data_IF_352665863081
#
_entry.id   IF_352665863081
#
_cell.length_a   1.000
_cell.length_b   1.000
_cell.length_c   1.000
_cell.angle_alpha   90.00
_cell.angle_beta   90.00
_cell.angle_gamma   90.00
#
_symmetry.space_group_name_H-M   'P 1'
#
loop_
_entity.id
_entity.type
_entity.pdbx_description
1 polymer ?
#
# COMPACT_ATOMS: atom_id res chain seq x y z
N UNK A 1 -1.03 -17.12 -5.93
CA UNK A 1 -0.53 -15.58 -6.56
C UNK A 1 -1.29 -15.65 -7.85
N UNK A 2 -1.28 -16.36 -8.67
CA UNK A 2 -2.36 -16.76 -10.36
C UNK A 2 -3.82 -16.05 -10.20
N UNK A 3 -4.05 -16.83 -8.89
CA UNK A 3 -5.73 -16.26 -9.12
C UNK A 3 -5.73 -14.55 -8.10
N UNK A 4 -4.97 -14.44 -7.55
CA UNK A 4 -4.69 -13.18 -7.10
C UNK A 4 -4.63 -12.09 -8.01
N UNK A 5 -3.43 -12.14 -8.51
CA UNK A 5 -3.12 -11.00 -9.96
C UNK A 5 -4.06 -11.50 -10.98
N UNK A 6 -4.94 -12.27 -10.86
CA UNK A 6 -6.32 -12.01 -12.38
C UNK A 6 -7.58 -11.52 -11.80
N UNK A 7 -7.53 -11.62 -10.11
CA UNK A 7 -8.44 -10.67 -9.78
C UNK A 7 -8.61 -9.04 -9.86
N UNK A 8 -7.12 -8.64 -9.71
CA UNK A 8 -7.13 -7.37 -8.97
C UNK A 8 -6.37 -6.46 -10.75
N UNK A 9 -6.24 -7.13 -11.24
CA UNK A 9 -5.44 -7.01 -12.40
C UNK A 9 -6.14 -6.18 -13.81
N UNK A 10 -7.88 -6.30 -13.84
CA UNK A 10 -8.84 -5.52 -14.51
C UNK A 10 -9.14 -4.10 -13.37
N UNK A 11 -9.10 -4.27 -12.40
CA UNK A 11 -9.02 -3.03 -11.62
C UNK A 11 -7.86 -2.21 -11.89
N UNK A 12 -6.79 -2.93 -11.70
CA UNK A 12 -5.16 -1.74 -11.93
C UNK A 12 -5.57 -1.13 -13.29
N UNK A 13 -5.78 -2.19 -14.34
CA UNK A 13 -5.67 -1.86 -16.00
C UNK A 13 -6.71 -0.35 -15.94
N UNK A 14 -7.87 -0.21 -15.61
CA UNK A 14 -8.55 0.33 -15.79
C UNK A 14 -8.81 1.66 -15.26
N UNK A 15 -7.87 1.52 -13.18
CA UNK A 15 -7.24 3.13 -12.70
C UNK A 15 -5.95 3.68 -13.55
N UNK A 16 -5.45 2.94 -14.09
CA UNK A 16 -3.84 3.37 -15.47
C UNK A 16 -4.42 3.37 -16.16
N UNK A 17 -5.60 3.42 -16.73
CA UNK A 17 -6.19 3.92 -18.43
C UNK A 17 -6.67 5.22 -17.88
N UNK A 18 -7.54 5.33 -16.97
CA UNK A 18 -8.16 6.78 -16.61
C UNK A 18 -6.97 7.59 -15.92
N UNK A 19 -5.84 7.15 -15.41
CA UNK A 19 -4.27 7.92 -15.10
C UNK A 19 -3.87 8.26 -15.98
N UNK A 20 -3.27 7.34 -17.52
CA UNK A 20 -3.19 8.13 -18.61
C UNK A 20 -4.38 9.18 -19.26
N UNK A 21 -5.60 9.32 -19.21
CA UNK A 21 -6.09 10.45 -19.65
C UNK A 21 -6.24 11.11 -19.10
N UNK A 22 -5.79 11.35 -17.85
CA UNK A 22 -6.20 12.52 -17.08
C UNK A 22 -4.95 13.39 -17.08
N UNK A 23 -5.56 14.72 -17.55
CA UNK A 23 -4.60 15.91 -18.13
C UNK A 23 -4.04 15.75 -19.51
N UNK A 24 -4.29 14.42 -20.66
CA UNK A 24 -3.32 14.31 -21.31
C UNK A 24 -2.86 15.14 -22.42
N UNK A 25 -1.29 15.14 -22.41
CA UNK A 25 -1.14 16.47 -23.48
C UNK A 25 -1.59 15.81 -25.04
N UNK A 26 -1.63 14.70 -25.29
CA UNK A 26 -1.98 14.59 -26.63
C UNK A 26 -2.98 13.35 -27.16
N UNK A 27 -2.99 13.40 -28.14
CA UNK A 27 -4.30 12.38 -28.35
C UNK A 27 -3.48 10.86 -27.85
N UNK A 28 -2.49 10.41 -28.52
CA UNK A 28 -2.01 8.89 -28.26
C UNK A 28 -2.22 8.72 -26.42
N UNK A 29 -2.66 9.32 -25.52
CA UNK A 29 -2.40 9.53 -24.16
C UNK A 29 -4.25 8.89 -23.99
N UNK A 30 -5.10 9.30 -25.05
CA UNK A 30 -6.60 9.16 -24.99
C UNK A 30 -6.27 7.68 -25.71
N UNK A 31 -6.19 7.33 -26.73
CA UNK A 31 -5.61 6.54 -27.11
C UNK A 31 -5.71 5.21 -26.40
N UNK A 32 -4.36 5.47 -25.78
CA UNK A 32 -4.02 4.17 -24.60
C UNK A 32 -5.28 4.26 -23.87
N UNK A 33 -5.76 5.26 -23.21
CA UNK A 33 -6.83 5.28 -22.27
C UNK A 33 -7.82 4.26 -22.51
N UNK A 34 -8.19 4.65 -24.00
CA UNK A 34 -9.20 3.80 -24.62
C UNK A 34 -9.35 2.65 -24.82
N UNK A 35 -8.02 1.81 -25.40
CA UNK A 35 -8.09 1.34 -25.95
C UNK A 35 -7.63 -0.13 -24.80
N UNK A 36 -6.97 0.65 -23.57
CA UNK A 36 -6.36 -0.44 -22.39
C UNK A 36 -7.90 -0.50 -21.41
N UNK A 37 -8.73 0.71 -21.40
CA UNK A 37 -10.00 0.70 -20.58
C UNK A 37 -11.17 0.08 -21.31
N UNK A 38 -10.68 -0.32 -22.13
CA UNK A 38 -12.25 -1.44 -23.21
C UNK A 38 -11.71 -2.98 -22.88
N UNK A 39 -9.70 -3.08 -23.21
CA UNK A 39 -9.84 -4.76 -23.57
C UNK A 39 -8.79 -4.98 -21.78
N UNK A 40 -9.31 -3.98 -20.68
CA UNK A 40 -8.54 -4.65 -19.46
C UNK A 40 -8.82 -6.46 -19.28
N UNK A 41 -9.90 -6.71 -18.96
CA UNK A 41 -9.91 -8.54 -18.99
C UNK A 41 -9.29 -9.16 -19.97
N UNK A 42 -9.40 -8.50 -21.40
CA UNK A 42 -8.61 -10.03 -22.19
C UNK A 42 -6.93 -9.48 -22.00
N UNK A 43 -6.48 -8.27 -21.79
CA UNK A 43 -4.83 -8.12 -21.29
C UNK A 43 -4.56 -8.83 -20.22
N UNK A 44 -5.61 -8.43 -19.06
CA UNK A 44 -5.60 -9.41 -17.58
C UNK A 44 -5.44 -10.83 -17.88
N UNK A 45 -6.32 -11.40 -19.05
CA UNK A 45 -6.20 -13.08 -18.91
C UNK A 45 -5.05 -13.32 -19.80
N UNK A 46 -4.61 -12.37 -20.63
CA UNK A 46 -3.40 -13.26 -21.90
C UNK A 46 -1.61 -12.47 -20.53
N UNK A 47 -2.27 -12.11 -19.79
CA UNK A 47 -0.85 -11.38 -19.21
C UNK A 47 -0.82 -12.89 -17.91
N UNK A 48 -1.67 -13.08 -17.35
CA UNK A 48 -1.97 -14.00 -16.38
C UNK A 48 -1.42 -15.52 -17.18
N UNK A 49 -2.00 -16.05 -18.67
CA UNK A 49 -1.84 -17.04 -19.48
C UNK A 49 0.28 -16.63 -19.71
N UNK A 50 0.63 -15.84 -20.00
CA UNK A 50 2.35 -15.92 -19.99
C UNK A 50 2.59 -16.27 -18.81
N UNK A 51 2.36 -14.70 -17.69
CA UNK A 51 3.18 -15.08 -16.52
C UNK A 51 3.17 -16.34 -15.69
N UNK A 52 2.22 -17.00 -15.79
CA UNK A 52 2.21 -17.81 -15.03
C UNK A 52 1.72 -19.21 -16.21
N UNK A 53 2.10 -19.44 -17.30
CA UNK A 53 2.58 -20.47 -17.83
C UNK A 53 3.29 -21.60 -17.33
N UNK A 54 2.90 -22.67 -17.16
CA UNK A 54 4.13 -23.80 -16.75
C UNK A 54 4.96 -23.72 -17.54
N UNK A 55 6.31 -23.57 -17.20
CA UNK A 55 7.70 -24.13 -18.16
C UNK A 55 7.38 -25.90 -18.57
N UNK A 56 7.08 -26.16 -19.24
CA UNK A 56 7.20 -27.60 -20.02
C UNK A 56 8.49 -28.13 -19.19
N UNK A 57 8.59 -28.90 -17.84
CA UNK A 57 9.36 -29.96 -17.33
C UNK A 57 10.85 -29.89 -18.38
N UNK A 58 12.11 -29.12 -18.07
CA UNK A 58 13.14 -29.61 -18.44
C UNK A 58 12.83 -31.22 -18.58
N UNK A 59 12.69 -32.38 -19.52
CA UNK A 59 12.78 -33.32 -20.18
C UNK A 59 13.57 -33.01 -21.37
N UNK A 60 14.82 -33.27 -20.41
CA UNK A 60 15.59 -33.23 -21.71
C UNK A 60 16.05 -34.32 -22.23
N UNK A 61 15.36 -33.83 -23.95
CA UNK A 61 14.90 -34.78 -25.49
C UNK A 61 14.68 -33.65 -26.54
N UNK A 62 15.43 -33.10 -27.06
CA UNK A 62 15.19 -32.20 -28.52
C UNK A 62 13.92 -31.40 -28.93
N UNK A 63 13.57 -30.91 -28.44
CA UNK A 63 12.74 -30.06 -29.57
C UNK A 63 13.25 -27.98 -29.09
N UNK A 64 13.18 -27.97 -30.75
CA UNK A 64 13.98 -26.77 -31.30
C UNK A 64 13.38 -25.61 -30.19
N UNK A 65 13.92 -24.55 -29.81
CA UNK A 65 13.44 -23.68 -28.79
C UNK A 65 13.15 -22.46 -30.09
N UNK A 66 12.01 -22.91 -30.83
CA UNK A 66 11.20 -21.78 -32.01
C UNK A 66 9.56 -21.76 -31.55
N UNK A 67 8.83 -22.28 -30.63
CA UNK A 67 7.77 -21.97 -31.00
C UNK A 67 6.77 -21.16 -29.62
N UNK A 68 7.78 -20.18 -28.76
CA UNK A 68 7.23 -19.31 -28.47
C UNK A 68 7.13 -18.01 -29.43
N UNK A 69 5.99 -18.03 -29.59
CA UNK A 69 5.73 -17.17 -30.93
C UNK A 69 5.78 -15.13 -29.79
N UNK A 70 6.51 -14.73 -30.86
CA UNK A 70 7.30 -13.74 -30.41
C UNK A 70 6.15 -12.50 -30.34
N UNK A 71 6.87 -11.61 -29.04
CA UNK A 71 6.00 -10.75 -28.75
C UNK A 71 5.19 -9.89 -30.10
N UNK A 72 5.67 -9.68 -30.96
CA UNK A 72 5.69 -9.07 -31.98
C UNK A 72 4.39 -9.77 -33.00
N UNK A 73 4.35 -11.20 -32.86
CA UNK A 73 3.36 -11.64 -33.72
C UNK A 73 2.17 -12.05 -33.03
N UNK A 74 2.20 -11.93 -31.48
CA UNK A 74 1.05 -11.74 -30.16
C UNK A 74 0.45 -10.74 -30.16
N UNK A 75 1.34 -9.59 -30.72
CA UNK A 75 0.46 -8.32 -30.77
C UNK A 75 0.04 -8.24 -32.28
N UNK A 76 0.54 -8.78 -33.27
CA UNK A 76 -0.04 -8.82 -34.72
C UNK A 76 -1.24 -9.62 -34.73
N UNK A 77 -1.54 -11.31 -33.87
CA UNK A 77 -2.58 -11.70 -33.75
C UNK A 77 -4.23 -11.06 -33.13
N UNK A 78 -3.15 -10.19 -32.18
CA UNK A 78 -4.57 -9.13 -31.24
C UNK A 78 -4.94 -7.98 -32.56
N UNK A 79 -4.38 -7.94 -33.40
CA UNK A 79 -4.54 -6.97 -34.21
C UNK A 79 -5.68 -7.32 -35.77
N UNK A 80 -5.01 -8.92 -36.03
CA UNK A 80 -5.70 -9.25 -36.90
C UNK A 80 -7.18 -9.98 -36.25
N UNK A 81 -7.16 -10.64 -35.44
CA UNK A 81 -8.47 -10.98 -34.12
C UNK A 81 -9.52 -9.93 -34.36
N UNK A 82 -9.32 -8.58 -34.43
CA UNK A 82 -10.28 -7.36 -34.48
C UNK A 82 -10.96 -7.50 -35.91
N UNK A 83 -10.50 -8.00 -37.06
CA UNK A 83 -10.80 -7.69 -38.55
C UNK A 83 -11.80 -9.18 -38.86
N UNK A 84 -11.81 -10.20 -37.89
CA UNK A 84 -12.83 -11.20 -38.39
C UNK A 84 -14.23 -11.38 -37.45
N UNK A 85 -13.91 -11.22 -36.03
CA UNK A 85 -15.46 -11.13 -35.25
C UNK A 85 -15.84 -9.76 -35.33
N UNK A 86 -16.91 -9.30 -37.06
CA UNK A 86 -17.25 -8.57 -36.35
C UNK A 86 -18.82 -9.77 -36.50
N UNK A 87 -19.81 -10.51 -35.60
CA UNK A 87 -20.88 -11.19 -35.19
C UNK A 87 -21.41 -10.31 -34.09
N UNK A 88 -22.78 -9.94 -34.58
CA UNK A 88 -23.39 -9.38 -33.11
C UNK A 88 -23.95 -10.55 -32.37
N UNK A 89 -23.51 -10.22 -31.15
CA UNK A 89 -23.96 -10.89 -29.50
C UNK A 89 -25.36 -10.44 -29.33
N UNK A 90 -26.18 -11.25 -29.58
CA UNK A 90 -27.74 -11.55 -29.37
C UNK A 90 -27.63 -10.93 -27.85
N UNK A 91 -28.74 -10.05 -27.74
CA UNK A 91 -29.02 -9.61 -26.35
C UNK A 91 -30.19 -10.66 -25.62
N UNK A 92 -29.59 -11.17 -24.45
CA UNK A 92 -30.43 -11.20 -23.76
C UNK A 92 -31.05 -9.92 -22.60
N UNK A 93 -32.28 -10.07 -23.00
CA UNK A 93 -33.44 -8.50 -22.21
C UNK A 93 -32.77 -8.40 -21.44
N UNK A 94 -32.79 -6.93 -20.89
CA UNK A 94 -33.20 -6.10 -19.23
C UNK A 94 -33.21 -4.71 -19.56
N UNK A 95 -34.08 -4.14 -20.39
CA UNK A 95 -35.11 -2.88 -20.60
C UNK A 95 -34.38 -1.77 -20.23
N UNK A 96 -33.95 -0.57 -21.30
CA UNK A 96 -35.03 0.67 -21.39
C UNK A 96 -33.97 1.24 -22.33
N UNK A 97 -35.09 2.31 -23.30
CA UNK A 97 -35.00 2.76 -24.20
C UNK A 97 -33.93 4.37 -23.73
N UNK A 98 -33.00 4.38 -24.52
CA UNK A 98 -32.65 5.48 -24.97
C UNK A 98 -31.96 5.34 -26.55
N UNK A 99 -32.69 6.33 -27.18
CA UNK A 99 -32.16 6.90 -28.85
C UNK A 99 -30.56 6.01 -29.51
N UNK A 100 -30.67 5.23 -30.57
CA UNK A 100 -29.63 4.84 -31.15
C UNK A 100 -29.21 6.06 -31.93
N UNK A 101 -28.16 6.76 -31.65
CA UNK A 101 -27.21 7.43 -32.88
C UNK A 101 -26.10 6.37 -33.00
N UNK A 102 -26.30 5.66 -33.62
CA UNK A 102 -25.18 4.65 -34.19
C UNK A 102 -23.97 5.87 -34.94
N UNK A 103 -23.20 6.60 -34.18
CA UNK A 103 -22.05 6.65 -34.94
C UNK A 103 -21.12 5.99 -35.72
N UNK A 104 -21.27 5.38 -36.33
CA UNK A 104 -20.58 4.67 -37.17
C UNK A 104 -19.14 5.37 -37.41
N UNK A 105 -18.06 5.17 -37.31
CA UNK A 105 -17.04 6.00 -37.53
C UNK A 105 -15.74 4.85 -37.76
N UNK A 106 -15.71 4.04 -38.74
CA UNK A 106 -14.33 4.09 -39.18
C UNK A 106 -12.98 4.92 -38.47
N UNK A 107 -12.37 4.22 -38.22
CA UNK A 107 -10.91 4.41 -37.56
C UNK A 107 -10.89 5.68 -39.05
N UNK A 108 -10.49 7.19 -38.93
CA UNK A 108 -9.79 8.06 -40.01
C UNK A 108 -8.79 6.88 -40.82
N UNK A 109 -8.90 6.64 -41.94
CA UNK A 109 -8.09 6.06 -42.73
C UNK A 109 -7.02 6.85 -42.95
N UNK A 110 -6.10 6.28 -41.66
CA UNK A 110 -4.93 6.49 -42.15
C UNK A 110 -4.40 6.28 -43.08
N UNK A 111 -4.09 6.94 -44.27
CA UNK A 111 -3.82 6.72 -45.94
C UNK A 111 -3.27 5.59 -45.57
N UNK A 112 -3.71 4.42 -46.73
CA UNK A 112 -3.15 3.41 -47.35
C UNK A 112 -1.90 3.34 -48.07
N UNK A 113 -1.04 3.91 -47.56
CA UNK A 113 0.15 4.45 -48.37
C UNK A 113 1.34 4.57 -47.65
N UNK A 114 1.86 4.07 -46.53
CA UNK A 114 2.97 3.53 -45.79
C UNK A 114 3.48 2.81 -45.38
N UNK A 115 3.85 1.67 -46.29
CA UNK A 115 5.26 0.63 -46.04
C UNK A 115 5.89 1.06 -44.98
N UNK A 116 5.28 1.40 -43.76
CA UNK A 116 6.44 2.02 -42.68
C UNK A 116 5.94 1.68 -41.29
N UNK A 117 6.51 0.86 -41.43
CA UNK A 117 7.58 0.16 -39.80
C UNK A 117 6.29 0.20 -38.58
N UNK A 118 7.54 -0.57 -37.42
CA UNK A 118 6.90 -0.65 -36.31
C UNK A 118 6.97 0.93 -35.39
N UNK A 119 6.94 1.83 -36.15
CA UNK A 119 7.46 3.78 -35.70
C UNK A 119 6.48 3.22 -34.26
N UNK A 120 5.16 3.20 -34.70
CA UNK A 120 3.50 3.67 -33.77
C UNK A 120 4.09 2.45 -32.62
N UNK A 121 4.26 1.30 -32.83
CA UNK A 121 4.57 0.39 -31.67
C UNK A 121 5.66 1.20 -30.74
N UNK A 122 6.68 1.39 -31.33
CA UNK A 122 8.12 2.11 -30.56
C UNK A 122 7.31 3.29 -29.78
N UNK A 123 6.55 4.24 -30.50
CA UNK A 123 6.27 5.37 -29.93
C UNK A 123 5.15 5.31 -28.85
N UNK A 124 4.22 4.40 -28.94
CA UNK A 124 3.72 3.64 -27.77
C UNK A 124 4.72 3.04 -26.23
N UNK A 125 5.49 2.38 -26.71
CA UNK A 125 6.30 1.49 -25.83
C UNK A 125 7.27 3.46 -24.94
N UNK A 126 7.68 3.90 -25.93
CA UNK A 126 8.48 4.52 -25.54
C UNK A 126 7.86 6.05 -24.32
N UNK A 127 6.73 6.05 -24.85
CA UNK A 127 5.61 7.16 -24.18
C UNK A 127 4.82 5.79 -22.37
N UNK A 128 4.45 5.37 -22.86
CA UNK A 128 4.07 4.08 -21.92
C UNK A 128 5.40 3.54 -20.85
N UNK A 129 6.55 3.98 -21.04
CA UNK A 129 8.13 3.52 -20.64
C UNK A 129 8.54 5.00 -20.09
N UNK A 130 8.07 5.88 -19.93
CA UNK A 130 8.38 7.20 -20.02
C UNK A 130 7.17 8.36 -18.66
N UNK A 131 5.86 6.91 -18.75
CA UNK A 131 4.43 7.57 -17.92
C UNK A 131 4.85 7.15 -16.55
N UNK A 132 4.48 8.71 -15.49
CA UNK A 132 3.99 8.04 -13.95
C UNK A 132 3.03 7.04 -13.75
N UNK A 133 2.03 7.11 -14.30
CA UNK A 133 0.63 5.66 -14.60
C UNK A 133 1.06 4.63 -15.11
N UNK A 134 1.99 4.05 -15.82
CA UNK A 134 2.82 2.73 -15.73
C UNK A 134 3.58 2.33 -15.16
N UNK A 135 4.68 3.60 -14.48
CA UNK A 135 5.58 3.00 -13.09
C UNK A 135 4.56 2.45 -12.03
N UNK A 136 3.37 3.61 -11.34
CA UNK A 136 2.58 3.09 -10.77
C UNK A 136 1.23 1.77 -10.75
N UNK A 137 1.40 1.44 -12.07
CA UNK A 137 0.58 -0.35 -12.58
C UNK A 137 1.83 -1.28 -11.90
N UNK A 138 2.69 -0.82 -12.61
CA UNK A 138 3.91 -2.11 -12.18
C UNK A 138 4.37 -1.79 -10.62
N UNK A 139 4.51 -1.12 -10.07
CA UNK A 139 4.75 -0.76 -8.58
C UNK A 139 3.70 -1.39 -7.68
N UNK A 140 2.36 -1.00 -8.24
CA UNK A 140 0.97 -1.95 -7.47
C UNK A 140 0.80 -3.49 -7.75
N UNK A 141 1.39 -3.53 -9.40
CA UNK A 141 0.97 -5.33 -9.31
C UNK A 141 2.57 -5.83 -8.79
N UNK A 142 3.94 -5.21 -8.68
CA UNK A 142 5.06 -5.64 -8.10
C UNK A 142 4.77 -5.97 -6.32
N UNK A 143 3.70 -4.84 -5.84
CA UNK A 143 3.39 -4.84 -4.32
C UNK A 143 2.37 -5.94 -3.97
N UNK A 144 1.52 -6.53 -4.86
CA UNK A 144 0.98 -7.73 -4.39
C UNK A 144 1.98 -9.13 -4.41
N UNK A 145 2.58 -9.32 -5.25
CA UNK A 145 3.98 -10.28 -4.63
C UNK A 145 4.51 -9.86 -3.58
N UNK A 146 4.58 -9.03 -3.10
CA UNK A 146 5.83 -8.73 -1.63
C UNK A 146 4.91 -8.30 -0.58
N UNK A 147 3.33 -8.22 -0.67
CA UNK A 147 2.67 -7.80 0.38
C UNK A 147 1.73 -8.92 0.72
N UNK A 148 1.42 -8.88 2.14
CA UNK A 148 0.32 -9.97 1.93
C UNK A 148 -0.67 -9.39 2.84
N UNK A 149 -1.92 -9.56 1.93
CA UNK A 149 -3.01 -9.09 2.61
C UNK A 149 -3.88 -8.89 4.01
N UNK A 150 -3.86 -7.94 4.98
CA UNK A 150 -4.17 -8.38 6.51
C UNK A 150 -5.74 -8.66 6.53
N UNK A 151 -5.70 -9.09 8.05
CA UNK A 151 -6.84 -9.54 8.40
C UNK A 151 -7.27 -8.95 8.93
N UNK A 152 -8.70 -7.40 9.64
CA UNK A 152 -9.51 -7.34 8.33
C UNK A 152 -8.39 -6.34 7.23
N UNK A 153 -9.25 -6.58 6.07
CA UNK A 153 -8.59 -5.81 4.82
C UNK A 153 -8.95 -4.02 4.63
N UNK A 154 -8.42 -3.08 5.29
CA UNK A 154 -9.13 -2.48 6.24
C UNK A 154 -8.71 -1.03 5.06
N UNK A 155 -7.04 -1.44 4.29
CA UNK A 155 -6.97 -0.58 3.20
C UNK A 155 -7.66 -0.68 1.98
N UNK A 156 -8.23 -1.78 1.62
CA UNK A 156 -9.18 -2.03 0.69
C UNK A 156 -10.77 -1.31 0.81
N UNK A 157 -11.08 -1.44 2.46
CA UNK A 157 -12.44 -1.56 2.50
C UNK A 157 -12.55 0.32 2.70
N UNK A 158 -11.01 0.91 2.85
CA UNK A 158 -11.25 2.28 2.60
C UNK A 158 -11.70 2.38 1.43
N UNK A 159 -10.72 1.89 0.67
CA UNK A 159 -10.89 2.38 -1.39
C UNK A 159 -12.06 2.32 -1.63
N UNK A 160 -12.58 0.96 -1.00
CA UNK A 160 -14.18 0.58 -1.57
C UNK A 160 -15.03 2.03 -1.41
N UNK A 161 -15.07 2.42 0.02
CA UNK A 161 -16.05 3.49 0.69
C UNK A 161 -15.63 5.14 -0.23
N UNK A 162 -14.21 5.21 -0.47
CA UNK A 162 -13.65 6.45 -1.10
C UNK A 162 -14.00 6.23 -2.70
N UNK A 163 -14.50 4.85 -3.13
CA UNK A 163 -14.91 4.91 -4.32
C UNK A 163 -16.14 5.22 -4.93
N UNK A 164 -17.20 4.98 -3.56
CA UNK A 164 -18.59 5.40 -3.64
C UNK A 164 -18.93 6.75 -3.53
N UNK A 165 -18.02 7.53 -3.36
CA UNK A 165 -18.02 8.92 -3.81
C UNK A 165 -18.30 9.45 -4.70
N UNK A 166 -17.51 8.87 -5.47
CA UNK A 166 -17.47 9.26 -7.28
C UNK A 166 -18.85 9.09 -7.83
N UNK A 167 -19.65 9.25 -8.56
CA UNK A 167 -20.16 8.87 -9.47
C UNK A 167 -19.73 7.70 -10.72
N UNK A 168 -20.33 6.81 -10.83
CA UNK A 168 -20.10 5.48 -11.91
C UNK A 168 -19.91 6.28 -13.27
N UNK A 169 -18.90 6.43 -14.00
CA UNK A 169 -18.88 6.41 -15.18
C UNK A 169 -18.67 5.71 -16.19
N UNK A 170 -19.91 5.90 -16.53
CA UNK A 170 -19.96 4.66 -17.82
C UNK A 170 -19.39 4.55 -19.18
N UNK A 171 -18.96 6.09 -19.48
CA UNK A 171 -18.30 6.37 -21.02
C UNK A 171 -17.00 6.95 -20.22
N UNK A 172 -15.92 6.32 -21.46
CA UNK A 172 -14.89 6.85 -21.39
C UNK A 172 -14.88 7.07 -22.95
N UNK A 173 -14.57 8.23 -23.17
CA UNK A 173 -14.73 8.91 -24.35
C UNK A 173 -12.87 9.50 -25.14
N UNK A 174 -13.07 9.12 -26.49
CA UNK A 174 -11.03 9.55 -27.09
C UNK A 174 -10.87 10.81 -27.07
N UNK A 175 -12.41 11.73 -27.42
CA UNK A 175 -12.34 13.54 -27.35
C UNK A 175 -12.15 14.23 -25.90
N UNK A 176 -12.67 13.25 -25.02
CA UNK A 176 -12.79 14.52 -23.35
C UNK A 176 -11.38 13.35 -22.29
N UNK A 177 -10.54 14.42 -21.64
CA UNK A 177 -10.48 14.25 -20.19
C UNK A 177 -10.95 13.69 -19.74
N UNK A 178 -10.74 13.01 -18.40
CA UNK A 178 -11.43 12.34 -17.61
C UNK A 178 -11.68 13.47 -16.35
N UNK A 179 -12.86 14.08 -15.71
CA UNK A 179 -13.21 14.76 -15.24
C UNK A 179 -12.39 14.71 -13.92
N UNK A 180 -11.76 16.11 -13.32
CA UNK A 180 -11.00 16.18 -12.16
C UNK A 180 -12.19 16.20 -10.99
N UNK A 181 -11.91 15.55 -9.60
CA UNK A 181 -12.58 15.50 -8.53
C UNK A 181 -12.04 16.17 -7.37
N UNK A 182 -12.57 17.49 -6.71
CA UNK A 182 -12.14 17.68 -5.24
C UNK A 182 -12.68 17.17 -4.29
N UNK A 183 -12.05 16.69 -3.16
CA UNK A 183 -12.68 15.77 -2.17
C UNK A 183 -11.37 16.07 -0.41
N UNK A 184 -12.21 16.38 0.35
CA UNK A 184 -11.75 17.09 1.09
C UNK A 184 -11.90 15.77 2.14
N UNK A 185 -10.39 15.43 2.93
CA UNK A 185 -10.41 14.61 4.04
C UNK A 185 -10.47 15.35 5.38
N UNK A 186 -11.08 14.80 5.96
CA UNK A 186 -11.33 15.49 7.79
C UNK A 186 -10.53 14.43 8.37
N UNK A 187 -9.71 14.10 9.48
CA UNK A 187 -8.72 13.46 9.68
C UNK A 187 -8.96 13.78 11.47
N UNK A 188 -9.80 13.16 12.25
CA UNK A 188 -9.50 13.52 13.47
C UNK A 188 -8.28 12.50 13.99
N UNK A 189 -7.17 13.95 13.75
CA UNK A 189 -5.76 13.13 13.97
C UNK A 189 -5.15 14.76 14.32
N UNK A 190 -4.50 14.88 15.48
CA UNK A 190 -3.63 15.85 15.89
C UNK A 190 -2.08 15.47 15.89
N UNK A 191 -1.76 15.43 14.99
CA UNK A 191 -0.29 15.50 14.89
C UNK A 191 0.67 16.03 15.82
N UNK A 192 0.35 17.28 15.86
CA UNK A 192 1.65 17.84 16.76
C UNK A 192 1.34 17.52 18.86
N UNK A 193 0.60 16.75 18.78
CA UNK A 193 -0.20 16.36 20.15
C UNK A 193 0.64 15.21 20.28
N UNK A 194 1.02 14.17 18.60
CA UNK A 194 1.97 12.94 18.63
C UNK A 194 3.21 13.36 19.13
N UNK A 195 4.17 14.27 18.47
CA UNK A 195 5.01 14.62 18.33
C UNK A 195 5.68 15.19 19.55
N UNK A 196 5.12 16.57 20.34
CA UNK A 196 4.78 16.67 21.75
C UNK A 196 4.60 15.56 22.89
N UNK A 197 3.73 14.36 22.50
CA UNK A 197 3.70 13.19 23.83
C UNK A 197 5.23 12.27 23.44
N UNK A 198 5.50 12.27 22.25
CA UNK A 198 6.92 11.07 22.45
C UNK A 198 8.30 11.66 22.38
N UNK A 199 8.40 13.53 22.73
CA UNK A 199 9.78 13.67 23.54
C UNK A 199 10.76 12.97 22.63
N UNK A 200 10.52 14.27 21.17
CA UNK A 200 11.70 13.51 20.18
C UNK A 200 12.53 14.93 20.23
N UNK A 201 13.83 14.87 20.79
CA UNK A 201 14.87 16.22 20.46
C UNK A 201 14.95 16.84 19.54
N UNK A 202 14.61 16.44 18.26
CA UNK A 202 14.50 17.27 17.18
C UNK A 202 13.03 17.70 16.54
N UNK A 203 13.13 18.47 15.80
CA UNK A 203 11.83 19.28 15.34
C UNK A 203 10.62 17.81 14.48
N UNK A 204 9.52 18.16 14.62
CA UNK A 204 8.48 17.31 14.38
C UNK A 204 8.71 16.80 12.46
N UNK A 205 8.88 17.92 11.96
CA UNK A 205 9.12 18.10 10.66
C UNK A 205 10.52 17.30 9.80
N UNK A 206 11.59 17.16 10.86
CA UNK A 206 12.78 16.93 10.83
C UNK A 206 12.86 14.98 11.51
N UNK A 207 11.69 14.51 11.93
CA UNK A 207 11.50 13.26 13.14
C UNK A 207 10.73 12.43 12.12
N UNK A 208 9.78 13.10 11.67
CA UNK A 208 9.02 12.28 10.73
C UNK A 208 9.20 10.83 10.34
N UNK A 209 10.20 10.96 9.38
CA UNK A 209 10.88 10.14 8.40
C UNK A 209 11.06 8.98 9.14
N UNK A 210 11.96 8.95 10.35
CA UNK A 210 12.71 8.01 11.28
C UNK A 210 11.62 8.01 12.18
N UNK A 211 10.41 8.43 12.24
CA UNK A 211 9.50 7.77 13.51
C UNK A 211 9.29 6.15 13.24
N UNK A 212 9.54 5.09 14.40
CA UNK A 212 9.05 4.09 14.14
C UNK A 212 7.76 3.96 14.02
N UNK A 213 7.27 3.04 13.21
CA UNK A 213 5.83 2.76 13.07
C UNK A 213 5.55 0.90 13.19
N UNK A 214 4.70 0.79 13.53
CA UNK A 214 3.81 -0.94 13.97
C UNK A 214 2.49 -0.85 13.11
N UNK A 215 2.76 -1.94 12.27
CA UNK A 215 1.25 -2.34 11.36
C UNK A 215 1.69 -4.09 11.15
N UNK A 216 0.34 -4.53 11.45
CA UNK A 216 0.14 -5.82 11.09
C UNK A 216 -0.57 -6.25 12.05
N UNK A 217 -0.61 -7.72 12.73
CA UNK A 217 -1.06 -8.19 13.93
C UNK A 217 -0.60 -8.14 15.15
N UNK A 218 -0.82 -8.46 16.48
CA UNK A 218 -0.04 -8.96 17.59
C UNK A 218 0.94 -10.27 17.52
N UNK A 219 0.41 -10.78 16.33
CA UNK A 219 1.07 -11.89 15.80
C UNK A 219 2.30 -11.85 15.18
N UNK A 220 2.04 -11.04 14.06
CA UNK A 220 2.96 -10.76 12.82
C UNK A 220 2.56 -9.32 12.72
N UNK A 221 3.76 -8.43 12.91
CA UNK A 221 3.83 -6.85 12.64
C UNK A 221 4.86 -6.60 12.67
N UNK A 222 5.26 -5.96 11.67
CA UNK A 222 6.49 -5.34 10.79
C UNK A 222 6.29 -3.55 11.68
N UNK A 223 8.09 -3.21 12.29
CA UNK A 223 8.55 -2.33 12.66
C UNK A 223 9.56 -1.83 11.84
N UNK A 224 8.89 -0.69 11.05
CA UNK A 224 10.00 0.21 10.13
C UNK A 224 9.61 1.41 10.15
N UNK A 225 10.69 2.49 10.00
CA UNK A 225 10.01 3.58 9.95
C UNK A 225 9.17 4.50 8.95
N UNK A 226 9.05 5.93 9.47
CA UNK A 226 7.32 6.31 8.50
C UNK A 226 7.59 6.02 7.12
N UNK A 227 9.12 6.33 7.05
CA UNK A 227 9.20 6.78 5.65
C UNK A 227 9.56 5.27 4.38
N UNK A 228 10.16 4.03 5.26
CA UNK A 228 10.31 2.84 4.89
C UNK A 228 8.81 2.30 4.67
N UNK A 229 7.95 2.38 5.88
CA UNK A 229 6.70 1.39 5.59
C UNK A 229 5.67 2.46 4.37
N UNK A 230 6.15 3.53 3.88
CA UNK A 230 5.17 4.58 3.47
C UNK A 230 5.39 3.86 1.50
N UNK A 231 7.47 4.24 1.58
CA UNK A 231 8.01 3.63 0.44
C UNK A 231 7.98 2.27 0.11
N UNK A 232 7.64 1.42 1.17
CA UNK A 232 7.12 -0.03 0.65
C UNK A 232 5.32 0.10 -0.06
N UNK A 233 4.60 0.55 0.74
CA UNK A 233 3.15 0.38 -0.07
C UNK A 233 2.75 1.15 -0.81
N UNK A 234 3.47 2.74 -1.09
CA UNK A 234 2.55 3.35 -1.91
C UNK A 234 4.20 4.18 -2.57
N UNK A 235 4.54 3.50 -3.23
CA UNK A 235 6.20 3.87 -4.09
C UNK A 235 6.38 4.80 -4.66
N UNK A 236 4.95 5.33 -5.42
CA UNK A 236 4.78 6.55 -6.46
C UNK A 236 4.43 7.79 -5.41
N UNK A 237 3.67 7.73 -4.64
CA UNK A 237 3.10 8.73 -3.77
C UNK A 237 3.55 9.25 -2.51
N UNK A 238 4.46 7.94 -1.97
CA UNK A 238 4.24 7.91 -0.98
C UNK A 238 5.74 8.99 -0.12
N UNK A 239 6.65 9.30 -1.31
CA UNK A 239 7.60 11.11 -0.72
C UNK A 239 6.39 12.04 -0.94
N UNK A 240 5.95 12.38 -1.87
CA UNK A 240 5.40 13.69 -1.89
C UNK A 240 4.18 13.63 -0.83
N UNK A 241 3.58 12.59 -0.14
CA UNK A 241 2.84 12.45 1.27
C UNK A 241 3.64 13.03 2.38
N UNK A 242 4.93 12.90 2.29
CA UNK A 242 5.86 12.67 3.36
C UNK A 242 5.99 14.26 3.54
N UNK A 243 6.38 14.55 2.73
CA UNK A 243 6.58 16.17 2.12
C UNK A 243 5.50 16.84 2.47
N UNK A 244 4.45 16.62 2.20
CA UNK A 244 3.13 16.98 2.27
C UNK A 244 2.93 17.57 3.73
N UNK A 245 3.32 16.15 4.79
CA UNK A 245 2.91 16.56 6.27
C UNK A 245 4.38 17.43 6.65
N UNK A 246 5.67 17.48 6.52
CA UNK A 246 6.25 17.95 6.92
C UNK A 246 6.61 19.49 6.45
N UNK A 247 5.85 19.52 5.69
CA UNK A 247 5.86 21.18 4.57
C UNK A 247 5.13 21.74 5.70
N UNK A 248 3.52 21.04 6.59
CA UNK A 248 2.71 21.64 7.49
C UNK A 248 2.80 21.53 8.64
N UNK A 249 3.88 20.46 9.23
CA UNK A 249 4.37 20.83 10.40
C UNK A 249 5.66 21.97 10.82
N UNK A 250 6.03 22.00 9.44
CA UNK A 250 7.36 23.09 9.59
C UNK A 250 6.63 24.86 8.82
N UNK A 251 5.19 24.89 8.54
CA UNK A 251 4.48 25.96 8.32
C UNK A 251 4.10 26.63 9.34
N UNK A 252 4.27 28.32 9.81
CA UNK A 252 3.68 29.10 10.68
C UNK A 252 2.18 28.74 11.13
N UNK A 253 1.70 29.31 9.56
CA UNK A 253 0.16 29.51 9.28
C UNK A 253 -0.73 27.95 9.72
N UNK A 254 0.18 26.65 9.59
CA UNK A 254 -0.51 25.54 9.46
C UNK A 254 -1.30 25.16 8.21
N UNK A 255 -0.67 25.55 7.16
CA UNK A 255 -1.18 25.31 5.79
C UNK A 255 0.12 25.37 4.94
N UNK A 256 -0.44 23.89 3.84
CA UNK A 256 1.23 24.11 3.02
C UNK A 256 -0.04 23.58 2.07
N UNK A 257 0.90 23.29 0.71
CA UNK A 257 0.30 23.11 -0.76
C UNK A 257 1.35 22.17 -1.66
N UNK A 258 1.41 21.27 -2.07
CA UNK A 258 2.41 20.41 -3.09
C UNK A 258 1.21 19.96 -4.23
N UNK A 259 1.77 19.96 -5.25
CA UNK A 259 1.37 19.29 -6.52
C UNK A 259 1.91 17.51 -6.94
N UNK A 260 0.96 16.33 -7.12
CA UNK A 260 1.31 15.25 -7.30
C UNK A 260 1.77 15.03 -8.42
N UNK A 261 2.42 14.31 -8.98
CA UNK A 261 2.83 13.59 -10.19
C UNK A 261 1.38 12.97 -10.98
N UNK A 262 0.87 14.08 -12.09
CA UNK A 262 0.09 13.61 -13.08
C UNK A 262 -1.13 14.82 -12.99
N UNK A 263 -0.67 16.44 -12.38
CA UNK A 263 -1.04 17.38 -12.07
C UNK A 263 -2.60 17.62 -11.35
N UNK A 264 -2.47 16.39 -10.34
CA UNK A 264 -2.92 16.69 -9.42
C UNK A 264 -2.45 17.66 -7.89
N UNK A 265 -3.48 17.89 -7.10
CA UNK A 265 -2.92 19.22 -6.22
C UNK A 265 -3.36 18.95 -4.92
N UNK A 266 -2.32 18.88 -3.90
CA UNK A 266 -2.69 18.67 -2.35
C UNK A 266 -2.27 19.83 -1.53
N UNK A 267 -3.60 19.75 -0.74
CA UNK A 267 -3.91 21.20 0.08
C UNK A 267 -4.26 20.73 1.72
N UNK A 268 -3.32 21.21 2.32
CA UNK A 268 -3.02 20.32 3.97
C UNK A 268 -3.24 21.84 5.19
N UNK A 269 -4.26 21.86 5.60
CA UNK A 269 -4.19 22.50 7.14
C UNK A 269 -4.71 21.85 8.01
N UNK A 270 -3.79 22.51 9.60
CA UNK A 270 -3.79 21.58 10.40
C UNK A 270 -5.05 22.90 11.33
N UNK A 271 -6.12 22.26 10.99
CA UNK A 271 -7.00 22.71 12.70
C UNK A 271 -7.24 22.03 13.92
N UNK A 272 -6.52 21.97 14.54
CA UNK A 272 -6.14 21.52 15.93
C UNK A 272 -7.84 21.17 16.61
N UNK A 273 -7.84 20.02 17.07
CA UNK A 273 -7.67 18.78 17.43
C UNK A 273 -7.31 17.95 15.81
N UNK A 274 -7.44 18.27 14.95
CA UNK A 274 -7.63 17.86 13.36
C UNK A 274 -6.89 18.25 12.24
N UNK A 275 -6.74 17.10 11.57
CA UNK A 275 -5.79 17.74 10.37
C UNK A 275 -6.76 17.73 8.99
N UNK A 276 -6.84 18.37 7.91
CA UNK A 276 -7.83 18.52 6.64
C UNK A 276 -6.77 18.30 5.85
N UNK A 277 -7.09 17.53 4.51
CA UNK A 277 -6.43 17.25 3.25
C UNK A 277 -7.32 17.54 2.68
N UNK A 278 -7.22 18.82 1.55
CA UNK A 278 -7.77 18.88 0.27
C UNK A 278 -6.90 18.27 -1.16
N UNK A 279 -7.56 17.17 -1.88
CA UNK A 279 -7.16 16.98 -3.42
C UNK A 279 -7.90 17.48 -4.35
N UNK A 280 -7.48 17.87 -5.21
CA UNK A 280 -8.23 17.98 -6.82
C UNK A 280 -7.30 17.03 -8.01
N UNK A 281 -8.07 16.06 -8.04
CA UNK A 281 -7.31 15.13 -9.17
C UNK A 281 -8.01 13.83 -9.72
N UNK A 282 -7.40 12.80 -10.52
CA UNK A 282 -8.04 11.95 -10.61
C UNK A 282 -8.90 10.80 -9.61
N UNK A 283 -9.70 10.14 -10.06
CA UNK A 283 -10.17 9.03 -8.55
C UNK A 283 -9.29 8.07 -8.31
N UNK A 284 -8.37 7.38 -8.84
CA UNK A 284 -7.25 6.54 -8.64
C UNK A 284 -6.39 7.18 -7.23
N UNK A 285 -6.02 9.17 -7.85
CA UNK A 285 -4.83 9.38 -6.95
C UNK A 285 -6.04 9.78 -5.66
N UNK A 286 -6.96 10.04 -5.76
CA UNK A 286 -7.88 10.62 -4.44
C UNK A 286 -7.50 9.18 -3.89
N UNK A 287 -8.25 8.40 -4.06
CA UNK A 287 -8.25 6.82 -3.19
C UNK A 287 -6.65 6.62 -2.74
N UNK A 288 -5.89 6.96 -3.06
CA UNK A 288 -4.33 6.50 -3.14
C UNK A 288 -4.28 7.31 -1.76
N UNK A 289 -3.95 8.84 -2.09
CA UNK A 289 -4.30 9.90 -0.96
C UNK A 289 -4.82 9.33 0.25
N UNK A 290 -6.37 8.93 0.13
CA UNK A 290 -6.85 8.61 1.60
C UNK A 290 -6.60 7.31 2.33
N UNK A 291 -5.74 5.84 1.45
CA UNK A 291 -4.98 4.81 2.22
C UNK A 291 -4.20 5.23 3.27
N UNK A 292 -3.16 6.49 2.19
CA UNK A 292 -1.94 6.92 2.85
C UNK A 292 -2.12 7.65 3.98
N UNK A 293 -3.33 9.13 4.28
CA UNK A 293 -3.96 9.48 5.17
C UNK A 293 -4.31 8.64 6.24
N UNK A 294 -4.94 8.08 6.33
CA UNK A 294 -5.46 7.05 7.61
C UNK A 294 -4.26 5.95 7.49
N UNK A 295 -3.57 5.67 7.06
CA UNK A 295 -2.23 4.97 7.37
C UNK A 295 -1.26 5.58 8.85
N UNK A 296 -1.04 6.61 7.98
CA UNK A 296 -0.58 7.97 8.64
C UNK A 296 -1.17 8.26 10.57
N UNK A 297 -2.40 8.57 9.77
CA UNK A 297 -3.23 8.93 11.15
C UNK A 297 -3.23 7.92 12.03
N UNK A 298 -3.10 6.91 11.45
CA UNK A 298 -3.64 5.77 12.66
C UNK A 298 -1.89 5.61 13.34
N UNK A 299 -0.62 5.12 12.17
CA UNK A 299 0.73 4.93 12.99
C UNK A 299 0.96 5.66 13.68
N UNK A 300 1.27 7.72 13.51
CA UNK A 300 1.15 8.41 14.25
C UNK A 300 0.07 8.91 15.16
N UNK A 301 0.05 8.07 16.19
CA UNK A 301 -1.48 8.27 16.57
C UNK A 301 -0.67 8.04 18.34
N UNK A 302 -1.46 8.83 19.21
CA UNK A 302 -1.02 8.88 20.41
C UNK A 302 -1.76 7.22 21.10
N UNK A 303 -1.31 6.46 22.06
CA UNK A 303 -2.38 5.17 22.57
C UNK A 303 -2.87 5.86 23.75
N UNK A 304 -4.04 5.48 24.25
CA UNK A 304 -5.34 5.50 25.05
C UNK A 304 -4.76 4.76 26.58
N UNK A 305 -3.71 3.66 26.07
CA UNK A 305 -3.27 3.25 27.12
C UNK A 305 -2.05 3.91 27.86
N UNK A 306 -1.59 3.85 28.88
CA UNK A 306 -0.18 3.93 29.85
C UNK A 306 0.69 3.20 29.73
N UNK A 307 0.12 1.79 29.41
CA UNK A 307 0.98 1.00 29.06
C UNK A 307 0.38 -0.15 28.43
N UNK A 308 1.45 -1.41 27.57
CA UNK A 308 0.56 -2.29 26.79
C UNK A 308 0.12 -1.80 25.38
N UNK A 309 0.36 -3.03 24.32
CA UNK A 309 -0.15 -3.03 22.97
C UNK A 309 -1.70 -2.61 22.95
N UNK A 310 -2.10 -1.65 22.03
CA UNK A 310 -3.23 -1.86 21.49
C UNK A 310 -3.19 -1.24 19.88
N UNK A 311 -4.21 -2.09 19.00
CA UNK A 311 -4.51 -1.43 18.02
C UNK A 311 -5.69 -0.51 17.28
N UNK A 312 -4.70 0.23 16.68
CA UNK A 312 -5.70 1.37 15.72
C UNK A 312 -6.01 0.99 14.26
N UNK A 313 -7.57 1.05 14.04
CA UNK A 313 -7.60 0.09 12.63
C UNK A 313 -8.55 1.76 12.07
N UNK A 314 -7.91 2.02 10.85
CA UNK A 314 -8.47 3.36 10.61
C UNK A 314 -9.94 2.77 9.45
N UNK A 315 -10.60 3.78 9.70
CA UNK A 315 -12.28 3.66 8.62
C UNK A 315 -12.59 4.87 8.27
N UNK A 316 -13.25 4.92 7.16
CA UNK A 316 -13.86 5.93 6.60
C UNK A 316 -15.01 5.48 7.62
N UNK A 317 -15.25 7.17 8.05
CA UNK A 317 -16.91 7.29 8.66
C UNK A 317 -17.75 7.95 8.41
N UNK A 318 -19.41 7.41 8.52
CA UNK A 318 -20.33 8.20 7.33
C UNK A 318 -20.83 8.93 8.49
N UNK A 319 -20.44 10.41 6.78
CA UNK A 319 -20.76 11.81 7.42
C UNK A 319 -21.68 12.11 8.46
N UNK A 320 -22.01 13.03 9.48
CA UNK A 320 -22.82 13.00 10.21
C UNK A 320 -23.47 14.18 9.06
N UNK A 321 -24.99 14.34 9.08
CA UNK A 321 -25.73 14.84 7.93
C UNK A 321 -25.77 16.64 8.59
N UNK A 322 -25.17 16.97 10.06
CA UNK A 322 -25.49 18.41 10.73
C UNK A 322 -23.98 18.64 10.86
N UNK A 323 -22.55 18.51 10.40
CA UNK A 323 -21.28 19.02 10.92
C UNK A 323 -21.47 20.15 10.65
N UNK A 324 -21.06 21.62 11.23
CA UNK A 324 -21.25 22.52 11.74
C UNK A 324 -19.95 22.99 10.98
N UNK A 325 -19.12 22.41 10.89
CA UNK A 325 -17.57 22.42 10.11
C UNK A 325 -17.51 22.18 9.22
N UNK A 326 -18.25 21.91 8.20
CA UNK A 326 -18.52 21.90 6.77
C UNK A 326 -18.73 23.64 6.36
N UNK A 327 -19.14 24.24 7.45
CA UNK A 327 -19.32 25.53 7.14
C UNK A 327 -18.49 26.67 7.05
N UNK A 328 -16.87 26.00 7.50
CA UNK A 328 -15.98 26.43 7.57
C UNK A 328 -15.61 26.77 6.01
N UNK A 329 -15.43 25.55 5.49
CA UNK A 329 -15.24 25.16 4.11
C UNK A 329 -16.13 26.00 3.22
N UNK A 330 -17.30 25.76 3.50
CA UNK A 330 -18.69 26.31 2.63
C UNK A 330 -18.53 28.08 2.41
N UNK A 331 -17.94 28.75 3.10
CA UNK A 331 -17.56 29.95 2.80
C UNK A 331 -17.14 30.29 1.46
N UNK A 332 -16.47 29.12 0.68
CA UNK A 332 -16.55 29.37 -0.93
C UNK A 332 -17.67 28.98 -1.87
N UNK A 333 -17.81 29.43 -2.59
CA UNK A 333 -18.97 29.02 -3.59
C UNK A 333 -18.84 27.84 -3.76
N UNK A 334 -19.27 27.16 -3.36
CA UNK A 334 -19.75 25.70 -3.72
C UNK A 334 -19.56 25.14 -5.09
N UNK A 335 -18.42 25.19 -5.96
CA UNK A 335 -18.75 23.81 -6.74
C UNK A 335 -19.76 22.71 -6.45
N UNK A 336 -20.46 22.68 -7.86
CA UNK A 336 -20.96 21.42 -7.09
C UNK A 336 -20.55 19.72 -7.39
N UNK A 337 -19.05 19.88 -7.34
CA UNK A 337 -18.28 18.92 -7.08
C UNK A 337 -17.26 18.53 -6.33
N UNK A 338 -17.71 19.30 -4.93
CA UNK A 338 -16.75 19.18 -3.45
C UNK A 338 -17.32 17.93 -2.75
N UNK A 339 -16.68 17.09 -2.77
CA UNK A 339 -16.89 15.85 -1.52
C UNK A 339 -16.38 15.64 -0.39
N UNK A 340 -16.90 15.09 0.24
CA UNK A 340 -16.92 15.27 2.06
C UNK A 340 -16.37 14.10 2.17
N UNK A 341 -15.36 13.40 2.86
CA UNK A 341 -14.91 12.16 3.48
C UNK A 341 -14.26 12.35 4.81
N UNK A 342 -15.01 11.36 6.13
CA UNK A 342 -14.44 11.61 7.46
C UNK A 342 -13.75 10.40 7.86
N UNK A 343 -12.10 10.59 8.26
CA UNK A 343 -11.30 9.46 8.92
C UNK A 343 -11.38 9.32 10.34
N UNK A 344 -11.85 8.01 10.88
CA UNK A 344 -11.58 8.16 11.53
C UNK A 344 -10.83 6.85 12.70
N UNK A 345 -10.15 6.73 13.73
CA UNK A 345 -9.14 5.99 14.21
C UNK A 345 -9.29 5.23 15.31
N UNK A 346 -10.08 4.85 15.52
CA UNK A 346 -10.70 3.63 16.68
C UNK A 346 -9.63 3.10 16.94
N UNK A 347 -9.40 2.84 18.14
CA UNK A 347 -8.33 1.91 19.02
C UNK A 347 -9.15 0.95 20.23
N UNK A 348 -8.58 -0.59 20.04
CA UNK A 348 -9.08 -1.77 20.55
C UNK A 348 -7.83 -2.09 21.09
N UNK A 349 -8.03 -3.07 22.40
CA UNK A 349 -7.56 -4.01 23.14
C UNK A 349 -7.14 -4.81 22.41
N UNK A 350 -5.63 -5.54 22.81
CA UNK A 350 -5.47 -7.05 22.30
C UNK A 350 -6.17 -7.77 23.03
N UNK A 351 -6.88 -8.50 22.35
CA UNK A 351 -7.58 -9.67 23.94
C UNK A 351 -6.12 -10.60 24.33
N UNK A 352 -6.58 -10.58 25.58
CA UNK A 352 -5.16 -11.21 26.32
C UNK A 352 -5.43 -12.69 26.67
N UNK A 353 -4.62 -13.27 25.92
CA UNK A 353 -4.81 -14.81 25.76
C UNK A 353 -3.80 -15.03 26.53
N UNK A 354 -4.28 -16.21 28.59
CA UNK A 354 -3.57 -16.47 29.27
C UNK A 354 -2.74 -17.36 29.29
N UNK A 355 -2.01 -18.06 28.31
CA UNK A 355 -0.67 -18.75 27.60
C UNK A 355 -0.15 -17.80 27.07
N UNK A 356 1.24 -18.01 27.53
CA UNK A 356 2.75 -17.07 26.54
C UNK A 356 2.57 -18.02 25.49
N UNK A 357 2.24 -17.46 24.64
CA UNK A 357 2.06 -17.57 23.09
C UNK A 357 3.52 -16.59 22.06
N UNK A 358 4.57 -17.72 21.12
CA UNK A 358 5.56 -17.27 20.58
C UNK A 358 5.01 -16.20 19.80
N UNK A 359 6.33 -15.31 19.84
CA UNK A 359 6.55 -14.21 19.08
C UNK A 359 5.51 -12.96 19.61
N UNK A 360 5.37 -13.08 20.82
CA UNK A 360 5.27 -11.66 21.81
C UNK A 360 5.84 -11.29 22.72
N UNK A 361 7.11 -11.85 22.62
CA UNK A 361 8.58 -11.40 23.71
C UNK A 361 8.81 -10.02 23.74
N UNK A 362 8.05 -9.38 22.58
CA UNK A 362 8.63 -7.94 22.38
C UNK A 362 7.55 -6.77 22.64
N UNK A 363 6.59 -7.52 22.77
CA UNK A 363 5.41 -5.99 23.50
C UNK A 363 5.98 -5.26 24.48
N UNK A 364 6.64 -5.55 25.72
CA UNK A 364 7.72 -4.77 26.72
C UNK A 364 8.53 -3.88 25.97
N UNK A 365 9.09 -3.79 24.75
CA UNK A 365 10.15 -2.89 23.92
C UNK A 365 9.59 -2.01 23.78
N UNK A 366 8.48 -1.26 23.73
CA UNK A 366 7.78 -0.11 23.47
C UNK A 366 6.52 -0.01 24.44
N UNK A 367 6.67 1.16 25.35
CA UNK A 367 5.53 1.14 26.42
C UNK A 367 4.37 0.92 26.28
N UNK A 368 3.75 2.04 25.37
CA UNK A 368 2.85 1.74 25.31
C UNK A 368 2.15 2.01 23.49
N UNK A 369 2.63 1.04 22.49
CA UNK A 369 2.74 0.95 21.31
C UNK A 369 1.42 0.92 20.75
N UNK A 370 1.33 1.32 19.66
CA UNK A 370 -0.43 1.74 18.76
C UNK A 370 0.28 0.90 17.21
N UNK A 371 -0.26 -0.20 16.91
CA UNK A 371 0.20 -1.51 16.04
C UNK A 371 -1.39 -0.89 15.10
N UNK A 372 -0.71 -0.45 14.01
CA UNK A 372 -1.86 0.04 12.71
C UNK A 372 -2.28 -1.47 12.13
N UNK A 373 -3.37 -1.63 12.07
CA UNK A 373 -4.79 -3.00 12.30
C UNK A 373 -5.22 -2.55 10.43
N UNK A 374 -4.67 -4.04 9.77
CA UNK A 374 -5.82 -4.07 8.38
C UNK A 374 -4.42 -3.46 7.16
N UNK A 375 -3.55 -2.69 7.65
CA UNK A 375 -3.02 -2.69 6.29
C UNK A 375 -1.77 -3.74 6.34
N UNK A 376 -0.96 -3.99 4.60
CA UNK A 376 -0.17 -4.91 4.24
C UNK A 376 0.99 -5.28 5.14
N UNK A 377 1.75 -6.26 5.52
CA UNK A 377 3.27 -6.66 5.81
C UNK A 377 3.69 -7.29 5.23
N UNK A 378 5.29 -7.29 5.01
CA UNK A 378 5.77 -8.09 4.14
C UNK A 378 5.39 -9.60 4.11
N UNK A 379 5.71 -10.24 2.99
CA UNK A 379 5.68 -11.85 3.05
C UNK A 379 6.89 -12.37 3.47
N UNK A 380 6.13 -13.14 4.66
CA UNK A 380 7.03 -14.29 5.31
C UNK A 380 7.50 -15.52 5.03
N UNK A 381 8.34 -16.52 4.96
CA UNK A 381 8.22 -17.73 4.96
C UNK A 381 7.73 -17.94 5.88
N UNK A 382 7.01 -17.73 7.10
CA UNK A 382 6.91 -18.79 8.49
C UNK A 382 5.94 -16.89 9.08
N UNK A 383 5.08 -17.47 9.61
CA UNK A 383 4.01 -16.58 10.22
C UNK A 383 3.89 -17.15 11.61
N UNK A 384 3.35 -16.10 12.54
CA UNK A 384 3.25 -15.92 13.81
C UNK A 384 4.65 -16.26 14.40
N UNK A 385 5.58 -15.33 13.85
CA UNK A 385 6.80 -15.29 14.61
C UNK A 385 7.04 -14.16 15.02
N UNK A 386 6.12 -13.00 15.35
CA UNK A 386 5.89 -11.98 16.14
C UNK A 386 6.62 -10.97 15.25
N UNK A 387 7.12 -9.82 16.18
CA UNK A 387 7.62 -8.47 15.33
C UNK A 387 9.07 -8.49 14.65
N UNK A 388 8.79 -8.44 13.37
CA UNK A 388 9.89 -8.64 12.41
C UNK A 388 10.30 -6.57 12.08
N UNK A 389 11.78 -6.62 11.99
CA UNK A 389 12.32 -5.00 12.32
C UNK A 389 13.40 -5.04 11.78
N UNK A 390 14.21 -4.13 10.86
CA UNK A 390 15.58 -4.49 10.70
C UNK A 390 16.66 -3.77 11.81
N UNK A 391 17.45 -4.85 11.68
CA UNK A 391 18.71 -4.59 12.69
C UNK A 391 19.02 -3.31 13.35
N UNK A 392 18.95 -2.59 12.62
CA UNK A 392 19.63 -1.15 13.30
C UNK A 392 18.36 -0.32 14.11
N UNK A 393 16.89 -0.73 14.37
CA UNK A 393 16.09 -0.75 14.83
C UNK A 393 16.50 -1.35 16.26
N UNK A 394 16.56 -3.10 15.97
CA UNK A 394 16.44 -3.73 16.93
C UNK A 394 17.57 -3.06 18.05
N UNK A 395 18.94 -2.96 17.05
CA UNK A 395 20.14 -2.92 18.25
C UNK A 395 20.19 -1.36 18.91
N UNK A 396 18.86 -0.41 18.27
CA UNK A 396 18.80 1.03 18.35
C UNK A 396 17.72 0.52 19.82
N UNK A 397 16.31 -0.02 19.96
CA UNK A 397 15.71 -0.70 20.87
C UNK A 397 16.41 -0.97 22.18
N UNK A 398 17.73 -1.88 21.96
CA UNK A 398 18.51 -2.34 23.32
C UNK A 398 19.28 -1.00 23.80
N UNK A 399 19.51 -0.52 22.72
CA UNK A 399 20.78 0.95 22.99
C UNK A 399 22.22 0.25 22.44
N UNK A 400 22.51 -0.68 21.89
CA UNK A 400 23.62 -1.37 21.94
C UNK A 400 24.14 -1.26 20.34
N UNK A 401 25.60 -0.96 20.10
CA UNK A 401 26.32 -1.03 18.61
C UNK A 401 26.71 -2.83 18.62
N UNK A 402 26.76 -3.52 19.55
CA UNK A 402 27.64 -4.21 19.92
C UNK A 402 27.06 -5.88 19.75
N UNK A 403 27.35 -6.57 19.34
CA UNK A 403 27.41 -8.05 18.96
C UNK A 403 27.99 -9.16 19.45
N UNK A 404 28.17 -9.33 20.90
CA UNK A 404 28.59 -10.36 21.31
C UNK A 404 28.58 -11.98 20.95
N UNK A 405 29.19 -12.92 21.00
CA UNK A 405 29.42 -14.14 21.12
C UNK A 405 30.21 -14.91 22.02
N UNK A 406 28.65 -15.71 22.64
CA UNK A 406 29.14 -16.92 23.99
C UNK A 406 28.43 -18.02 23.56
N UNK A 407 29.27 -19.01 23.47
CA UNK A 407 29.00 -20.23 23.84
C UNK A 407 27.76 -21.20 22.63
N UNK A 408 28.74 -20.55 21.46
CA UNK A 408 28.19 -20.03 20.03
C UNK A 408 27.13 -19.83 19.71
N UNK A 409 25.94 -18.98 20.77
CA UNK A 409 25.43 -17.82 20.55
C UNK A 409 25.46 -16.99 20.09
N UNK A 410 25.15 -15.98 19.62
CA UNK A 410 24.69 -14.71 18.73
C UNK A 410 24.12 -14.20 19.76
N UNK A 411 24.33 -12.64 20.49
CA UNK A 411 23.65 -12.04 21.51
C UNK A 411 23.90 -10.87 20.90
N UNK A 412 22.71 -9.64 21.03
CA UNK A 412 22.78 -7.81 20.99
C UNK A 412 22.20 -7.93 22.44
N UNK A 413 23.22 -7.20 23.22
CA UNK A 413 23.23 -7.58 24.56
C UNK A 413 23.09 -5.36 25.27
N UNK A 414 22.05 -5.39 25.57
CA UNK A 414 21.91 -3.52 26.45
C UNK A 414 21.44 -3.49 28.06
N UNK A 415 21.68 -2.62 28.66
CA UNK A 415 21.50 -2.54 30.06
C UNK A 415 20.69 -3.34 30.77
N UNK A 416 19.17 -3.36 30.30
CA UNK A 416 17.78 -4.32 30.72
C UNK A 416 17.14 -5.26 30.16
N UNK A 417 18.28 -5.40 28.48
CA UNK A 417 17.44 -6.59 27.21
C UNK A 417 18.65 -6.93 26.85
N UNK A 418 18.25 -8.40 26.74
CA UNK A 418 18.96 -9.03 25.52
C UNK A 418 18.21 -10.32 24.38
N UNK A 419 19.28 -10.01 23.21
CA UNK A 419 18.43 -10.75 22.29
C UNK A 419 19.16 -11.33 22.00
N UNK A 420 18.51 -12.97 21.77
CA UNK A 420 19.45 -14.23 21.79
C UNK A 420 18.55 -14.75 20.47
N UNK A 421 20.07 -14.68 19.18
CA UNK A 421 19.51 -15.79 17.98
C UNK A 421 19.33 -17.15 18.59
N UNK A 422 17.60 -16.96 17.87
CA UNK A 422 17.21 -18.84 18.41
C UNK A 422 17.38 -19.38 16.90
N UNK A 423 16.97 -18.90 15.70
CA UNK A 423 17.10 -20.20 14.34
C UNK A 423 17.48 -19.00 13.39
N UNK A 424 18.08 -19.35 12.40
CA UNK A 424 18.33 -18.45 11.29
C UNK A 424 17.73 -19.42 9.82
N UNK A 425 17.22 -18.67 9.10
CA UNK A 425 16.55 -19.46 7.83
C UNK A 425 17.82 -18.52 6.60
N UNK A 426 17.22 -18.80 5.20
CA UNK A 426 18.17 -18.04 4.60
C UNK A 426 17.75 -16.67 4.19
N UNK A 427 16.46 -16.22 4.36
CA UNK A 427 16.46 -14.98 4.30
C UNK A 427 15.84 -14.26 5.81
N UNK A 428 15.99 -15.04 7.09
CA UNK A 428 15.74 -14.46 8.27
C UNK A 428 16.59 -14.61 9.36
N UNK A 429 16.10 -14.36 9.98
CA UNK A 429 17.03 -14.10 11.49
C UNK A 429 16.39 -14.14 12.90
N UNK A 430 15.92 -14.95 13.32
CA UNK A 430 14.76 -15.10 14.48
C UNK A 430 15.35 -14.98 16.32
N UNK A 431 14.89 -13.77 16.46
CA UNK A 431 15.34 -13.59 18.15
C UNK A 431 14.58 -13.68 18.89
N UNK A 432 14.93 -14.21 19.84
CA UNK A 432 14.31 -14.03 21.42
C UNK A 432 14.85 -13.21 22.21
N UNK A 433 13.60 -12.37 22.99
CA UNK A 433 14.02 -11.02 23.41
C UNK A 433 13.91 -11.39 25.28
N UNK A 434 14.64 -10.89 25.94
CA UNK A 434 14.60 -11.62 27.32
C UNK A 434 15.16 -10.27 28.43
N UNK A 435 13.88 -9.95 29.00
CA UNK A 435 14.59 -8.92 30.30
C UNK A 435 14.85 -9.32 31.37
N UNK A 436 16.00 -8.44 31.88
CA UNK A 436 16.48 -8.71 33.18
C UNK A 436 15.76 -7.45 34.07
N UNK A 437 15.46 -8.43 34.55
CA UNK A 437 14.57 -7.48 35.87
C UNK A 437 15.58 -7.51 37.26
N UNK A 438 15.90 -6.44 37.94
CA UNK A 438 17.58 -6.18 38.49
C UNK A 438 17.06 -6.96 40.26
N UNK A 439 15.99 -7.65 40.16
CA UNK A 439 15.69 -8.51 41.22
C UNK A 439 16.44 -9.81 41.22
N UNK A 440 16.49 -10.31 40.08
CA UNK A 440 17.83 -11.23 40.29
C UNK A 440 19.19 -11.41 39.69
N UNK A 441 20.15 -10.98 40.40
CA UNK A 441 21.58 -11.44 41.11
C UNK A 441 22.20 -11.22 40.10
N UNK A 442 23.22 -11.02 40.59
CA UNK A 442 25.19 -10.74 40.27
C UNK A 442 25.51 -12.03 38.98
N UNK A 443 26.43 -11.31 38.63
CA UNK A 443 27.02 -11.85 37.18
C UNK A 443 27.05 -13.53 37.44
N UNK A 444 27.50 -14.28 38.39
CA UNK A 444 27.45 -15.58 37.77
C UNK A 444 26.60 -16.66 37.99
N UNK A 445 25.09 -16.18 38.37
CA UNK A 445 24.19 -17.01 38.42
C UNK A 445 22.90 -17.35 37.43
N UNK A 446 23.06 -16.46 36.53
CA UNK A 446 22.59 -16.36 35.36
C UNK A 446 23.18 -17.28 33.86
N UNK A 447 23.87 -17.84 34.13
CA UNK A 447 24.57 -18.43 33.13
C UNK A 447 23.89 -20.10 33.18
N UNK A 448 23.58 -20.51 34.48
CA UNK A 448 23.30 -21.56 34.72
C UNK A 448 21.31 -21.45 34.60
N UNK A 449 20.71 -20.54 34.70
CA UNK A 449 19.09 -20.97 34.38
C UNK A 449 18.97 -21.16 32.57
N UNK A 450 20.16 -19.85 31.71
CA UNK A 450 19.98 -20.21 29.99
C UNK A 450 19.93 -21.94 30.10
N UNK A 451 20.92 -22.78 30.52
CA UNK A 451 21.25 -24.08 30.33
C UNK A 451 19.60 -24.85 30.56
N UNK A 452 19.18 -24.24 31.24
CA UNK A 452 17.90 -25.51 31.96
C UNK A 452 16.56 -25.27 31.17
N UNK A 453 16.28 -24.13 30.07
CA UNK A 453 14.99 -23.87 29.25
C UNK A 453 15.45 -24.18 28.33
N UNK A 454 16.65 -24.69 27.76
CA UNK A 454 17.17 -25.76 26.16
C UNK A 454 17.06 -26.76 26.16
N UNK A 455 16.38 -27.59 27.08
CA UNK A 455 16.71 -29.10 26.95
C UNK A 455 15.38 -29.25 26.19
N UNK A 456 14.92 -30.14 25.42
CA UNK A 456 14.32 -30.68 24.64
C UNK A 456 13.28 -31.92 25.28
N UNK A 457 11.91 -32.00 25.68
CA UNK A 457 11.53 -32.49 26.96
C UNK A 457 11.64 -34.06 25.90
N UNK A 458 12.45 -34.44 26.69
CA UNK A 458 12.56 -35.92 26.59
C UNK A 458 11.11 -37.30 26.82
N UNK A 459 10.15 -37.40 26.27
CA UNK A 459 9.20 -38.33 26.74
C UNK A 459 9.77 -39.67 26.87
N UNK A 460 10.00 -39.93 28.68
CA UNK A 460 10.53 -40.99 28.85
C UNK A 460 8.71 -41.85 29.09
N UNK A 461 8.88 -42.80 27.91
CA UNK A 461 7.89 -44.09 28.32
C UNK A 461 8.70 -44.64 29.36
N UNK A 462 8.20 -45.02 30.33
CA UNK A 462 8.38 -46.48 31.32
C UNK A 462 7.10 -46.56 32.42
N UNK A 463 6.17 -47.27 31.50
CA UNK A 463 6.11 -48.92 31.94
C UNK A 463 4.94 -49.91 31.32
#
# INVERSE_FOLDING_TARGET
MRGRVSAILPELLKAFALRMGYGAPSQMHRDIMSFVHRNRRDIASAFVDIAFAEDPEITDENMDSSDAMDLEDRMRLWYEMRNEDETPLENEMGDLNVDEVTEDFLFDEMNEEEEGSFEWVAAYHDLLSGSEAYKWLLNRLLGEFHLVQAEPNSIQTIREKIATLFPRTQKVSRKETPKSSTVVFDLDWDIHAFFENQEYSSRPEETLETVITLTGSFLDAQATSCEQYIHQTWPSTGQIMIELIKGVLGSEDGSYQIDLSGGATLRTVIARPRLMVEICGDTASVIEVGEQLAWLGAALRISQRQEGVVYCTPQILDLPQDSTFLHQFKSRPLSADLLFCQIGFPQEDIPGSPEPMNGRCWHDVFRNPVIVRGYPIRQRVEYSTGLEMPLNIMAGLVQTQQVDRFKDKIYIKGFSNMLILTRRNEDSLYWHLVYITRTEVAYPTWMRMVIKSSKPGVSHSQS
#
